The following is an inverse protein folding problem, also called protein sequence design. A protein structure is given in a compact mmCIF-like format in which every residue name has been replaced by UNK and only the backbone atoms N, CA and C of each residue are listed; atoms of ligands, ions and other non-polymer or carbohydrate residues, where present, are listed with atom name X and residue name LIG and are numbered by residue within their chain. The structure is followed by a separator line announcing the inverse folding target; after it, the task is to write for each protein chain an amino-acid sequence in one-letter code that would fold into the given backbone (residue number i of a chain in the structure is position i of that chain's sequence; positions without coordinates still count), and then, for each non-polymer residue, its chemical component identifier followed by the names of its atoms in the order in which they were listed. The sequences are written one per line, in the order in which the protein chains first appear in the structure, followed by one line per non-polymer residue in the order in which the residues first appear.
data_IF_849194281131
#
_entry.id   IF_849194281131
#
_cell.length_a   1.000
_cell.length_b   1.000
_cell.length_c   1.000
_cell.angle_alpha   90.00
_cell.angle_beta   90.00
_cell.angle_gamma   90.00
#
_symmetry.space_group_name_H-M   'P 1'
#
loop_
_entity.id
_entity.type
_entity.pdbx_description
1 polymer ?
#
# COMPACT_ATOMS: atom_id res chain seq x y z
N UNK A 1 11.39 10.12 8.89
CA UNK A 1 10.64 9.31 7.73
C UNK A 1 9.32 9.81 7.39
N UNK A 2 9.38 9.78 6.11
CA UNK A 2 8.26 10.46 5.13
C UNK A 2 7.11 9.38 5.00
N UNK A 3 6.11 10.27 5.72
CA UNK A 3 4.67 9.08 5.42
C UNK A 3 4.07 9.17 4.57
N UNK A 4 3.66 8.89 3.47
CA UNK A 4 3.29 8.75 1.95
C UNK A 4 1.35 7.99 2.36
N UNK A 5 0.49 9.45 2.46
CA UNK A 5 -0.24 8.89 2.43
C UNK A 5 -1.10 8.63 0.72
N UNK A 6 -0.51 8.75 -0.34
CA UNK A 6 -0.90 8.82 -1.60
C UNK A 6 0.47 8.67 -2.52
N UNK A 7 0.22 7.84 -3.11
CA UNK A 7 1.27 8.06 -4.63
C UNK A 7 1.63 8.94 -4.97
N UNK A 8 0.85 10.15 -5.27
CA UNK A 8 1.06 11.23 -5.51
C UNK A 8 2.05 12.01 -4.70
N UNK A 9 2.78 11.36 -3.55
CA UNK A 9 3.65 12.44 -2.13
C UNK A 9 4.73 11.64 -2.93
N UNK A 10 5.09 10.64 -3.54
CA UNK A 10 6.38 10.08 -4.63
C UNK A 10 6.84 11.19 -5.40
N UNK A 11 8.21 12.44 -5.03
CA UNK A 11 8.60 12.80 -6.02
C UNK A 11 8.93 12.52 -7.41
N UNK A 12 9.27 11.34 -7.37
CA UNK A 12 10.23 9.94 -8.53
C UNK A 12 9.20 10.01 -8.83
N UNK A 13 7.55 9.68 -8.88
CA UNK A 13 6.22 9.45 -9.66
C UNK A 13 5.50 10.78 -10.04
N UNK A 14 6.10 12.00 -10.31
CA UNK A 14 5.29 13.41 -10.74
C UNK A 14 5.38 13.53 -12.13
N UNK A 15 6.46 12.84 -12.33
CA UNK A 15 6.46 12.86 -14.17
C UNK A 15 6.21 12.19 -15.23
N UNK A 16 4.97 11.41 -14.39
CA UNK A 16 4.42 9.94 -15.23
C UNK A 16 2.99 10.43 -14.87
N UNK A 17 2.48 10.01 -16.05
CA UNK A 17 1.25 10.05 -16.35
C UNK A 17 0.19 9.02 -15.17
N UNK A 18 -1.00 8.53 -14.80
CA UNK A 18 -1.98 8.19 -14.16
C UNK A 18 -1.89 6.49 -14.46
N UNK A 19 -1.43 6.42 -16.04
CA UNK A 19 -1.43 4.65 -16.18
C UNK A 19 0.01 4.62 -16.01
N UNK A 20 0.86 5.37 -16.19
CA UNK A 20 2.28 4.32 -16.30
C UNK A 20 2.77 4.70 -14.61
N UNK A 21 2.22 6.03 -13.92
CA UNK A 21 1.98 5.32 -12.22
C UNK A 21 1.40 4.43 -11.67
N UNK A 22 0.63 4.12 -12.03
CA UNK A 22 -0.28 2.56 -12.06
C UNK A 22 0.92 1.69 -11.95
N UNK A 23 1.53 1.37 -13.26
CA UNK A 23 2.29 0.10 -14.07
C UNK A 23 3.70 0.21 -13.08
N UNK A 24 4.25 1.10 -12.43
CA UNK A 24 5.21 1.51 -11.84
C UNK A 24 5.11 0.86 -10.13
N UNK A 25 3.97 1.37 -10.07
CA UNK A 25 3.56 0.86 -8.82
C UNK A 25 3.07 -0.80 -8.78
N UNK A 26 2.57 -1.37 -9.58
CA UNK A 26 2.98 -2.96 -9.64
C UNK A 26 3.80 -3.53 -9.92
N UNK A 27 4.93 -2.98 -10.27
CA UNK A 27 6.90 -3.32 -10.54
C UNK A 27 7.08 -3.25 -9.58
N UNK A 28 6.64 -2.18 -8.45
CA UNK A 28 7.61 -2.21 -7.70
C UNK A 28 6.66 -2.64 -6.44
N UNK A 29 5.83 -3.46 -6.52
CA UNK A 29 5.13 -4.29 -5.78
C UNK A 29 5.82 -5.79 -6.20
N UNK A 30 5.76 -5.87 -7.52
CA UNK A 30 6.92 -7.36 -7.71
C UNK A 30 8.25 -7.53 -7.83
N UNK A 31 8.74 -6.23 -7.23
CA UNK A 31 10.11 -6.09 -7.12
C UNK A 31 9.68 -6.23 -5.44
N UNK A 32 8.99 -6.24 -4.81
CA UNK A 32 9.18 -6.60 -3.19
C UNK A 32 9.52 -8.11 -2.80
N UNK A 33 10.47 -8.15 -2.17
CA UNK A 33 10.86 -9.99 -1.95
C UNK A 33 10.06 -10.33 -0.91
N UNK A 34 9.51 -11.76 -1.54
CA UNK A 34 8.41 -12.31 -0.89
C UNK A 34 8.34 -12.11 0.59
N UNK A 35 9.77 -11.82 1.21
CA UNK A 35 9.67 -11.96 3.13
C UNK A 35 9.11 -10.59 3.31
N UNK A 36 9.23 -9.78 2.79
CA UNK A 36 8.91 -8.37 3.00
C UNK A 36 7.46 -7.82 2.70
N UNK A 37 6.65 -8.82 1.50
CA UNK A 37 5.38 -9.26 1.47
C UNK A 37 4.71 -9.91 2.75
N UNK A 38 5.48 -11.22 2.75
CA UNK A 38 5.36 -11.40 3.46
C UNK A 38 4.86 -10.78 5.29
N UNK A 39 5.72 -9.80 5.79
CA UNK A 39 6.50 -9.17 6.77
C UNK A 39 5.03 -8.00 6.91
N UNK A 40 4.62 -7.30 5.45
CA UNK A 40 3.47 -6.23 5.18
C UNK A 40 2.34 -7.05 5.56
N UNK A 41 1.98 -8.31 5.57
CA UNK A 41 0.95 -9.09 5.36
C UNK A 41 0.78 -9.67 6.47
N UNK A 42 1.61 -9.70 7.43
CA UNK A 42 1.48 -10.09 8.44
C UNK A 42 1.05 -9.07 9.40
N UNK A 43 1.44 -7.77 9.19
CA UNK A 43 1.19 -6.18 10.19
C UNK A 43 0.04 -5.93 9.72
N UNK A 44 -0.78 -5.92 8.72
CA UNK A 44 -1.76 -6.14 8.01
C UNK A 44 -3.51 -6.81 8.95
N UNK A 45 -2.31 -7.84 9.33
CA UNK A 45 -3.33 -8.91 10.29
C UNK A 45 -2.82 -8.59 11.78
N UNK A 46 -2.45 -8.41 12.06
CA UNK A 46 -1.99 -7.72 13.54
C UNK A 46 -2.68 -6.39 13.75
N UNK A 47 -3.11 -5.69 12.74
CA UNK A 47 -4.07 -4.48 12.97
C UNK A 47 -5.22 -4.64 12.53
N UNK A 48 -5.36 -5.92 12.38
CA UNK A 48 -6.98 -5.76 12.17
C UNK A 48 -7.35 -7.33 12.75
N UNK A 49 -7.15 -7.76 13.68
CA UNK A 49 -7.20 -8.57 14.76
C UNK A 49 -7.95 -8.15 15.75
N UNK A 50 -7.12 -7.27 16.39
CA UNK A 50 -7.39 -6.37 18.09
C UNK A 50 -8.77 -5.90 17.53
N UNK A 51 -9.15 -5.11 16.56
CA UNK A 51 -10.61 -4.20 16.02
C UNK A 51 -11.66 -5.50 16.37
N UNK A 52 -11.46 -6.60 15.27
CA UNK A 52 -12.25 -7.99 15.67
C UNK A 52 -12.56 -8.63 16.68
N UNK A 53 -11.86 -8.43 17.41
CA UNK A 53 -11.48 -8.90 19.10
C UNK A 53 -12.47 -7.94 19.71
N UNK A 54 -12.46 -7.31 19.40
CA UNK A 54 -13.55 -5.91 20.18
C UNK A 54 -15.23 -6.56 19.69
N UNK A 55 -15.09 -6.08 18.86
CA UNK A 55 -16.33 -6.28 17.83
C UNK A 55 -17.11 -7.50 17.92
N UNK A 56 -16.26 -8.70 18.38
CA UNK A 56 -16.66 -10.13 18.92
C UNK A 56 -17.35 -9.60 20.23
N UNK A 57 -16.99 -9.13 20.98
CA UNK A 57 -17.76 -8.45 22.30
C UNK A 57 -19.04 -8.03 22.18
N UNK A 58 -19.63 -7.49 20.92
CA UNK A 58 -20.58 -6.38 20.61
C UNK A 58 -21.64 -7.60 20.42
N UNK A 59 -22.74 -8.07 21.15
CA UNK A 59 -23.75 -9.37 21.25
C UNK A 59 -25.17 -8.36 20.52
N UNK A 60 -24.93 -7.03 20.42
CA UNK A 60 -26.36 -6.35 19.70
C UNK A 60 -25.91 -5.57 18.68
N UNK A 61 -27.02 -5.51 17.75
CA UNK A 61 -27.01 -4.79 16.60
C UNK A 61 -26.22 -3.40 15.62
N UNK A 62 -26.17 -3.21 17.07
CA UNK A 62 -25.36 -1.47 17.47
C UNK A 62 -23.76 -2.17 16.99
N UNK A 63 -23.00 -3.31 16.75
CA UNK A 63 -22.18 -3.39 16.31
C UNK A 63 -21.83 -3.08 14.94
N UNK A 64 -22.90 -2.44 13.95
CA UNK A 64 -22.69 -2.03 12.58
C UNK A 64 -21.95 -0.97 12.47
N UNK A 65 -21.96 -0.12 13.48
CA UNK A 65 -21.34 1.22 13.50
C UNK A 65 -19.97 1.39 14.29
N UNK A 66 -19.67 0.56 14.76
CA UNK A 66 -17.81 -0.11 15.17
C UNK A 66 -17.14 -0.37 14.04
N UNK A 67 -18.33 -1.45 13.75
CA UNK A 67 -17.14 -2.17 11.89
C UNK A 67 -17.13 -0.97 10.98
N UNK A 68 -17.74 -0.02 10.77
CA UNK A 68 -18.00 0.81 10.06
C UNK A 68 -16.63 1.72 10.39
N UNK A 69 -17.09 1.87 11.45
CA UNK A 69 -15.30 2.82 11.94
C UNK A 69 -13.90 2.04 11.83
N UNK A 70 -14.04 0.42 12.24
CA UNK A 70 -12.88 -0.29 11.89
C UNK A 70 -12.73 -0.40 10.71
N UNK A 71 -13.72 -0.45 9.61
CA UNK A 71 -13.21 -0.22 8.20
C UNK A 71 -12.61 0.95 7.79
N UNK A 72 -13.08 1.89 8.38
CA UNK A 72 -12.18 3.29 7.66
C UNK A 72 -11.14 3.71 8.33
N UNK A 73 -11.13 3.08 9.69
CA UNK A 73 -9.61 3.13 10.40
C UNK A 73 -8.31 2.10 9.60
N UNK A 74 -8.77 0.69 9.62
CA UNK A 74 -8.71 0.35 8.57
C UNK A 74 -7.60 0.55 7.15
N UNK A 75 -8.30 1.17 6.41
CA UNK A 75 -7.86 1.54 4.98
C UNK A 75 -7.37 2.80 5.46
N UNK A 76 -7.39 3.93 6.32
CA UNK A 76 -6.52 4.70 6.48
C UNK A 76 -4.87 4.81 7.16
N UNK A 77 -5.26 3.14 7.69
CA UNK A 77 -3.73 2.90 8.32
C UNK A 77 -3.13 2.07 7.70
N UNK A 78 -3.62 1.40 6.68
CA UNK A 78 -3.01 0.59 5.58
C UNK A 78 -2.29 0.90 4.33
N UNK A 79 -3.24 1.69 3.71
CA UNK A 79 -2.72 2.72 2.94
C UNK A 79 -1.33 3.50 3.29
N UNK A 80 -0.83 3.98 4.24
CA UNK A 80 0.06 4.60 4.31
C UNK A 80 1.27 3.80 4.79
N UNK A 81 1.15 2.70 5.27
CA UNK A 81 2.32 1.55 6.15
C UNK A 81 2.69 0.84 5.05
N UNK A 82 1.64 0.54 3.68
CA UNK A 82 1.96 0.17 2.24
C UNK A 82 2.66 0.47 1.73
N UNK A 83 2.14 2.11 1.15
CA UNK A 83 3.04 3.34 0.67
C UNK A 83 4.69 3.40 1.06
N UNK A 84 4.71 3.46 2.54
CA UNK A 84 5.76 3.20 3.27
C UNK A 84 6.83 2.16 2.58
N UNK A 85 6.44 0.83 2.51
CA UNK A 85 6.75 -0.24 2.39
C UNK A 85 7.17 -0.18 0.85
N UNK A 86 6.34 0.28 -0.15
CA UNK A 86 6.31 0.42 -1.44
C UNK A 86 7.70 1.20 -2.21
N UNK A 87 7.63 2.44 -1.03
CA UNK A 87 8.90 3.82 -1.51
C UNK A 87 10.08 3.40 -1.14
N UNK A 88 10.75 2.05 -0.49
CA UNK A 88 12.03 1.24 -1.15
C UNK A 88 12.07 0.64 -2.13
N UNK A 89 10.84 0.74 -3.16
CA UNK A 89 11.02 -0.18 -4.07
C UNK A 89 10.79 1.00 -5.05
N UNK A 90 10.61 1.83 -5.41
CA UNK A 90 9.61 2.67 -6.21
C UNK A 90 11.04 3.09 -7.08
N UNK A 91 12.34 3.45 -6.62
CA UNK A 91 13.39 4.08 -7.40
C UNK A 91 13.70 3.25 -8.44
N UNK A 92 13.89 1.77 -7.94
CA UNK A 92 14.13 0.82 -8.51
C UNK A 92 13.24 0.27 -9.59
N UNK A 93 11.89 0.49 -9.53
CA UNK A 93 10.84 0.21 -10.51
C UNK A 93 10.74 1.41 -11.34
N UNK A 94 10.72 2.54 -11.36
CA UNK A 94 10.80 3.55 -11.95
C UNK A 94 12.06 3.59 -13.26
N UNK A 95 13.52 2.89 -12.61
CA UNK A 95 14.64 2.93 -13.58
C UNK A 95 14.13 1.60 -14.22
N UNK A 96 13.66 0.76 -13.88
CA UNK A 96 12.81 -0.40 -14.74
C UNK A 96 11.63 0.27 -15.77
N UNK A 97 11.22 0.50 -15.44
CA UNK A 97 9.99 1.12 -16.22
C UNK A 97 10.61 2.02 -17.85
N UNK A 98 11.34 2.81 -17.20
CA UNK A 98 12.12 4.00 -18.11
C UNK A 98 13.09 3.14 -19.20
N UNK A 99 13.79 1.88 -18.15
CA UNK A 99 14.46 0.99 -19.39
C UNK A 99 13.25 0.23 -20.28
N UNK A 100 12.29 -0.57 -19.97
CA UNK A 100 11.16 -0.72 -21.03
C UNK A 100 10.85 0.20 -21.75
N UNK A 101 10.48 1.34 -21.85
CA UNK A 101 10.06 2.09 -22.63
C UNK A 101 11.32 2.81 -23.77
N UNK A 102 12.34 2.58 -23.49
CA UNK A 102 13.45 2.96 -24.10
C UNK A 102 13.67 1.91 -25.02
N UNK A 103 14.06 0.38 -24.46
CA UNK A 103 13.97 -0.77 -25.56
C UNK A 103 12.26 -0.93 -26.41
N UNK A 104 11.49 -0.26 -26.42
CA UNK A 104 10.32 0.01 -27.23
C UNK A 104 10.51 1.24 -28.32
N UNK A 105 11.27 1.65 -27.72
CA UNK A 105 11.15 3.27 -29.14
C UNK A 105 12.60 2.58 -29.84
N UNK A 106 13.17 1.88 -30.08
CA UNK A 106 14.38 1.72 -30.90
C UNK A 106 14.28 0.00 -31.67
#
# INVERSE_FOLDING_TARGET
MKFYFSSNQFEQLQDFNFAEKQQIIELANNKMPAPAKVTLNILKLLILIPPFLLLARVDSWMFVLPLLLVLVCYFVILRPVSLMFLGKYIDEAVAQFKRRQQLQDD
#
